data_IF_638505320199
#
_entry.id   IF_638505320199
#
_cell.length_a   1.000
_cell.length_b   1.000
_cell.length_c   1.000
_cell.angle_alpha   90.00
_cell.angle_beta   90.00
_cell.angle_gamma   90.00
#
_symmetry.space_group_name_H-M   'P 1'
#
loop_
_entity.id
_entity.type
_entity.pdbx_description
1 polymer ?
#
# COMPACT_ATOMS: atom_id res chain seq x y z
N UNK A 1 6.41 11.26 10.21
CA UNK A 1 5.68 12.33 9.87
C UNK A 1 6.13 12.72 8.30
N UNK A 2 7.56 12.67 8.00
CA UNK A 2 8.29 13.33 6.72
C UNK A 2 7.48 12.43 5.45
N UNK A 3 7.57 11.36 5.67
CA UNK A 3 7.24 10.84 4.45
C UNK A 3 5.81 10.99 3.85
N UNK A 4 4.92 11.01 5.10
CA UNK A 4 3.26 11.88 5.00
C UNK A 4 3.16 12.94 4.43
N UNK A 5 4.05 13.33 4.80
CA UNK A 5 4.06 15.41 4.64
C UNK A 5 4.88 14.94 2.82
N UNK A 6 5.91 14.65 2.43
CA UNK A 6 6.88 14.25 1.29
C UNK A 6 5.90 13.66 0.29
N UNK A 7 4.88 13.07 0.24
CA UNK A 7 3.46 12.16 -0.71
C UNK A 7 2.52 13.63 -0.24
N UNK A 8 2.45 13.77 0.69
CA UNK A 8 0.77 15.13 0.46
C UNK A 8 0.70 16.14 -0.40
N UNK A 9 2.24 16.67 -0.08
CA UNK A 9 2.64 18.24 -0.91
C UNK A 9 3.33 17.64 -1.88
N UNK A 10 3.55 16.88 -2.11
CA UNK A 10 4.47 16.02 -3.48
C UNK A 10 5.19 16.68 -3.65
N UNK A 11 6.86 16.70 -2.64
CA UNK A 11 7.60 17.17 -2.87
C UNK A 11 8.70 16.69 -3.85
N UNK A 12 8.47 15.98 -4.51
CA UNK A 12 9.49 15.22 -5.82
C UNK A 12 9.13 16.61 -6.86
N UNK A 13 7.90 17.30 -6.70
CA UNK A 13 7.56 17.94 -8.31
C UNK A 13 7.91 19.66 -7.11
N UNK A 14 8.68 20.30 -8.22
CA UNK A 14 8.91 22.04 -7.41
C UNK A 14 7.63 22.78 -7.81
N UNK A 15 6.70 22.02 -8.07
CA UNK A 15 5.05 22.70 -8.10
C UNK A 15 4.85 22.64 -6.11
N UNK A 16 4.89 23.82 -6.00
CA UNK A 16 4.85 24.07 -4.20
C UNK A 16 2.81 23.51 -3.99
N UNK A 17 2.46 22.57 -4.01
CA UNK A 17 1.14 21.88 -4.37
C UNK A 17 0.35 22.22 -3.15
N UNK A 18 -0.50 23.01 -2.69
CA UNK A 18 -1.25 23.04 -1.61
C UNK A 18 -2.15 21.80 -1.39
N UNK A 19 -2.31 21.49 0.00
CA UNK A 19 -3.18 20.21 0.32
C UNK A 19 -4.53 20.65 0.04
N UNK A 20 -5.46 19.52 -0.75
CA UNK A 20 -7.04 19.66 -1.62
C UNK A 20 -7.32 19.46 0.19
N UNK A 21 -8.52 20.50 0.03
CA UNK A 21 -9.53 20.32 1.32
C UNK A 21 -9.92 18.83 1.28
N UNK A 22 -10.36 18.76 2.64
CA UNK A 22 -10.62 17.19 3.37
C UNK A 22 -11.44 18.05 4.26
N UNK A 23 -11.94 16.89 4.95
CA UNK A 23 -13.23 17.06 6.07
C UNK A 23 -12.64 17.56 7.66
N UNK A 24 -13.26 18.36 8.07
CA UNK A 24 -12.49 19.15 9.10
C UNK A 24 -13.05 18.15 10.64
N UNK A 25 -12.04 17.78 11.37
CA UNK A 25 -12.45 17.42 12.67
C UNK A 25 -13.49 18.00 13.40
N UNK A 26 -12.95 19.27 14.03
CA UNK A 26 -13.90 20.18 14.42
C UNK A 26 -14.93 20.83 13.89
N UNK A 27 -15.51 20.87 12.81
CA UNK A 27 -16.67 21.49 12.06
C UNK A 27 -17.25 20.62 11.18
N UNK A 28 -18.11 19.45 12.06
CA UNK A 28 -18.62 18.34 11.00
C UNK A 28 -19.64 18.75 9.91
N UNK A 29 -18.92 17.72 8.92
CA UNK A 29 -19.93 17.81 7.29
C UNK A 29 -19.43 19.30 6.38
N UNK A 30 -18.18 19.49 6.89
CA UNK A 30 -17.50 20.46 5.29
C UNK A 30 -16.31 20.17 5.15
N UNK A 31 -15.79 19.69 3.89
CA UNK A 31 -14.91 20.02 2.75
C UNK A 31 -14.15 21.11 2.78
N UNK A 32 -14.15 22.04 4.51
CA UNK A 32 -13.15 23.27 4.35
C UNK A 32 -11.63 23.30 5.09
N UNK A 33 -10.96 22.27 5.28
CA UNK A 33 -10.22 22.36 6.11
C UNK A 33 -8.79 21.89 5.38
N UNK A 34 -8.06 22.71 5.09
CA UNK A 34 -6.63 22.68 4.33
C UNK A 34 -5.39 22.98 5.33
N UNK A 35 -4.39 22.26 4.90
CA UNK A 35 -3.20 22.67 5.12
C UNK A 35 -2.05 23.92 4.12
N UNK A 36 -1.20 24.89 4.80
CA UNK A 36 -0.64 25.44 3.22
C UNK A 36 0.77 24.44 3.34
N UNK A 37 1.35 24.88 1.90
CA UNK A 37 2.39 23.88 1.82
C UNK A 37 3.67 23.73 2.90
N UNK A 38 3.86 22.37 3.09
CA UNK A 38 4.72 22.11 3.61
C UNK A 38 4.49 21.99 5.64
N UNK A 39 3.31 22.07 5.69
CA UNK A 39 3.15 22.78 7.18
C UNK A 39 2.34 21.42 7.76
N UNK A 40 2.76 20.93 8.92
CA UNK A 40 2.21 20.00 9.71
C UNK A 40 0.83 20.00 10.36
N UNK A 41 0.69 21.20 10.90
CA UNK A 41 -0.27 21.55 11.95
C UNK A 41 -0.64 23.21 10.82
N UNK A 42 -2.21 23.55 11.52
CA UNK A 42 -3.10 24.58 10.73
C UNK A 42 -3.57 25.47 11.37
N UNK A 43 -5.17 25.95 11.21
CA UNK A 43 -6.56 25.69 11.79
C UNK A 43 -7.31 26.21 10.64
N UNK A 44 -8.33 25.44 10.75
CA UNK A 44 -9.41 25.19 9.72
C UNK A 44 -10.02 26.85 9.47
N UNK A 45 -10.30 27.01 8.56
CA UNK A 45 -10.66 28.32 7.94
C UNK A 45 -12.51 28.62 8.15
N UNK A 46 -13.04 27.66 8.89
CA UNK A 46 -14.39 27.81 9.07
C UNK A 46 -14.62 27.71 10.32
N UNK A 47 -13.66 27.02 11.47
CA UNK A 47 -14.01 26.64 12.72
C UNK A 47 -12.50 27.17 13.68
N UNK A 48 -11.99 27.46 13.18
CA UNK A 48 -10.72 28.15 13.78
C UNK A 48 -10.03 26.59 14.71
N UNK A 49 -10.63 25.55 14.56
CA UNK A 49 -9.89 24.20 15.06
C UNK A 49 -8.22 24.17 14.39
N UNK A 50 -7.99 23.44 15.60
CA UNK A 50 -6.45 22.79 15.00
C UNK A 50 -6.33 21.64 14.16
N UNK A 51 -5.91 21.97 12.92
CA UNK A 51 -5.41 20.66 12.21
C UNK A 51 -4.35 20.29 12.33
N UNK A 52 -3.96 18.89 11.88
CA UNK A 52 -2.57 17.92 12.00
C UNK A 52 -3.01 17.55 10.53
N UNK A 53 -1.70 17.65 9.58
CA UNK A 53 -1.70 16.79 8.39
C UNK A 53 -2.33 15.38 8.50
N UNK A 54 -2.37 14.66 9.47
CA UNK A 54 -3.11 13.22 9.68
C UNK A 54 -4.40 13.54 9.69
N UNK A 55 -5.29 14.27 10.13
CA UNK A 55 -6.39 14.51 9.51
C UNK A 55 -7.21 14.58 8.31
N UNK A 56 -6.00 14.73 7.32
CA UNK A 56 -6.38 14.57 6.16
C UNK A 56 -6.77 13.03 5.34
N UNK A 57 -6.21 12.66 6.48
CA UNK A 57 -6.20 10.80 6.29
C UNK A 57 -7.70 10.70 6.52
N UNK A 58 -8.40 11.18 7.61
CA UNK A 58 -9.89 11.03 7.71
C UNK A 58 -10.55 9.76 8.92
N UNK A 59 -9.92 9.72 9.48
CA UNK A 59 -9.36 8.40 10.89
C UNK A 59 -10.78 8.81 11.65
N UNK A 60 -11.19 10.38 11.82
CA UNK A 60 -12.06 10.56 12.91
C UNK A 60 -13.25 10.53 11.84
N UNK A 61 -13.75 10.65 10.42
CA UNK A 61 -14.69 10.57 9.84
C UNK A 61 -15.44 8.81 10.36
N UNK A 62 -14.66 7.98 10.32
CA UNK A 62 -15.08 6.78 10.72
C UNK A 62 -14.69 6.16 12.06
N UNK A 63 -14.38 6.70 13.15
CA UNK A 63 -14.56 6.59 14.67
C UNK A 63 -16.02 6.98 15.01
N UNK A 64 -16.87 6.27 14.55
CA UNK A 64 -18.00 6.51 14.90
C UNK A 64 -18.31 5.38 15.69
N UNK A 65 -19.87 5.62 16.81
CA UNK A 65 -19.45 4.73 17.93
C UNK A 65 -20.17 3.07 17.17
N UNK A 66 -20.67 3.08 16.09
CA UNK A 66 -20.92 1.39 15.71
C UNK A 66 -19.68 1.36 14.32
N UNK A 67 -18.43 1.71 14.48
CA UNK A 67 -17.41 1.36 13.83
C UNK A 67 -16.84 -0.16 14.28
N UNK A 68 -16.55 -1.22 13.46
CA UNK A 68 -15.93 -2.04 14.09
C UNK A 68 -14.68 -1.50 14.33
N UNK A 69 -13.69 -2.03 15.65
CA UNK A 69 -12.89 -1.42 15.54
C UNK A 69 -11.52 -1.91 15.35
N UNK A 70 -11.69 -3.69 14.79
CA UNK A 70 -10.83 -3.97 13.58
C UNK A 70 -10.52 -3.49 12.01
N UNK A 71 -11.66 -2.92 11.49
CA UNK A 71 -11.58 -2.63 10.46
C UNK A 71 -10.81 -0.98 10.78
N UNK A 72 -10.58 -0.07 11.29
CA UNK A 72 -9.92 1.04 12.01
C UNK A 72 -8.24 0.71 11.92
N UNK A 73 -8.06 -0.42 12.66
CA UNK A 73 -7.09 -1.00 12.77
C UNK A 73 -6.48 -1.55 11.80
N UNK A 74 -6.81 -1.88 10.65
CA UNK A 74 -6.33 -2.39 9.38
C UNK A 74 -5.99 -1.77 8.56
N UNK A 75 -6.86 -0.74 8.42
CA UNK A 75 -6.44 0.84 8.12
C UNK A 75 -5.59 1.43 7.99
N UNK A 76 -5.40 1.87 9.74
CA UNK A 76 -3.90 1.99 10.37
C UNK A 76 -2.95 1.63 9.60
N UNK A 77 -2.91 0.08 9.48
CA UNK A 77 -2.07 -0.87 9.88
C UNK A 77 -1.43 -0.81 7.78
N UNK A 78 -2.54 -0.61 7.21
CA UNK A 78 -2.30 -0.66 5.72
C UNK A 78 -1.72 0.85 5.56
N UNK A 79 -1.84 1.88 5.62
CA UNK A 79 -1.44 3.41 5.85
C UNK A 79 0.31 3.30 6.21
N UNK A 80 0.46 3.07 7.72
CA UNK A 80 1.57 2.51 7.98
C UNK A 80 2.84 1.82 7.29
N UNK A 81 1.95 0.58 7.11
CA UNK A 81 2.95 -0.29 5.85
C UNK A 81 3.13 0.80 4.72
N UNK A 82 2.01 1.40 4.17
CA UNK A 82 2.63 1.65 2.80
C UNK A 82 3.55 3.40 3.18
N UNK A 83 3.31 3.86 4.27
CA UNK A 83 4.48 4.89 4.34
C UNK A 83 5.72 4.22 4.41
N UNK A 84 5.72 3.25 5.63
CA UNK A 84 7.07 2.49 5.33
C UNK A 84 7.54 2.14 4.44
N UNK A 85 7.02 1.49 3.36
CA UNK A 85 7.52 1.33 1.86
C UNK A 85 7.84 2.60 1.42
N UNK A 86 7.32 3.63 1.43
CA UNK A 86 7.52 4.88 0.73
C UNK A 86 8.69 5.73 1.51
N UNK A 87 8.77 5.73 2.84
CA UNK A 87 10.45 5.83 3.66
C UNK A 87 10.99 5.76 3.34
N UNK A 88 11.19 4.07 2.57
CA UNK A 88 13.00 3.77 2.09
C UNK A 88 12.85 4.24 0.56
N UNK A 89 11.85 4.22 -0.08
CA UNK A 89 11.80 4.68 -1.24
C UNK A 89 12.09 6.47 -1.63
N UNK A 90 11.83 7.04 -0.83
CA UNK A 90 12.07 8.33 -0.48
C UNK A 90 13.49 8.53 -0.03
N UNK A 91 13.82 8.12 0.80
CA UNK A 91 15.40 8.03 1.30
C UNK A 91 16.27 7.72 -0.16
N UNK A 92 16.38 6.84 -0.76
CA UNK A 92 16.79 6.50 -1.58
C UNK A 92 16.46 7.96 -2.99
N UNK A 93 15.23 8.19 -3.17
CA UNK A 93 14.98 9.45 -3.80
C UNK A 93 15.92 10.99 -3.85
N UNK A 94 15.97 10.56 -2.50
CA UNK A 94 16.82 11.98 -1.93
C UNK A 94 18.23 12.01 -2.15
N UNK A 95 18.87 10.40 -1.51
CA UNK A 95 20.08 10.63 -1.48
C UNK A 95 20.84 9.78 -2.54
N UNK A 96 20.27 9.29 -3.64
CA UNK A 96 20.59 8.45 -4.30
C UNK A 96 20.07 7.73 -5.53
N UNK A 97 19.24 8.16 -6.50
CA UNK A 97 18.63 7.63 -7.30
C UNK A 97 18.95 6.38 -8.09
N UNK A 98 19.87 6.22 -8.12
CA UNK A 98 20.75 5.32 -9.22
C UNK A 98 20.25 4.06 -8.46
N UNK A 99 20.45 4.07 -7.43
CA UNK A 99 20.39 2.95 -6.09
C UNK A 99 18.94 2.78 -6.01
N UNK A 100 18.07 3.30 -6.17
CA UNK A 100 16.56 3.24 -6.24
C UNK A 100 16.19 2.43 -7.53
N UNK A 101 16.34 2.80 -8.29
CA UNK A 101 16.12 2.24 -9.61
C UNK A 101 17.00 0.49 -9.84
N UNK A 102 17.98 0.02 -9.11
CA UNK A 102 18.18 -1.11 -8.91
C UNK A 102 17.83 -1.81 -7.56
N UNK A 103 16.51 -1.43 -6.89
CA UNK A 103 16.12 -1.86 -5.90
C UNK A 103 14.44 -2.61 -6.28
N UNK A 104 14.33 -3.67 -5.28
CA UNK A 104 13.28 -3.84 -5.59
C UNK A 104 12.30 -3.85 -4.51
N UNK A 105 10.99 -3.14 -3.96
CA UNK A 105 10.70 -3.14 -2.80
C UNK A 105 9.45 -3.97 -3.00
N UNK A 106 9.53 -4.96 -1.74
CA UNK A 106 8.45 -5.84 -1.86
C UNK A 106 7.22 -5.42 -0.11
N UNK A 107 5.94 -5.17 -0.73
CA UNK A 107 5.08 -4.97 0.21
C UNK A 107 4.46 -6.89 0.64
N UNK A 108 4.06 -7.24 1.87
CA UNK A 108 3.31 -8.64 1.97
C UNK A 108 1.55 -7.53 2.06
N UNK A 109 1.05 -8.29 0.86
CA UNK A 109 -0.45 -7.99 0.74
C UNK A 109 -0.38 -6.47 -0.44
N UNK A 110 -1.47 -6.16 -0.97
CA UNK A 110 -1.74 -5.48 -2.21
C UNK A 110 -0.86 -3.99 -2.20
N UNK A 111 -0.86 -3.45 -3.18
CA UNK A 111 -0.22 -1.84 -3.30
C UNK A 111 -1.70 -1.25 -3.50
N UNK A 112 -2.78 -1.31 -2.66
CA UNK A 112 -3.98 -0.55 -2.73
C UNK A 112 -3.93 0.28 -0.81
N UNK A 113 -5.33 1.41 -1.20
CA UNK A 113 -5.26 2.29 -0.09
C UNK A 113 -7.00 2.25 0.12
N UNK A 114 -7.64 1.88 0.68
CA UNK A 114 -9.29 2.09 0.55
C UNK A 114 -9.99 3.00 1.00
N UNK A 115 -11.15 3.30 0.88
CA UNK A 115 -12.19 4.13 1.56
C UNK A 115 -11.98 5.69 1.66
N UNK A 116 -11.87 6.08 2.27
CA UNK A 116 -11.43 7.45 2.66
C UNK A 116 -9.67 7.88 2.73
N UNK A 117 -8.82 7.17 2.92
CA UNK A 117 -7.77 7.02 3.46
C UNK A 117 -7.24 7.17 1.44
N UNK A 118 -8.17 6.59 0.28
CA UNK A 118 -7.19 6.60 -0.79
C UNK A 118 -6.62 7.92 -1.39
N UNK A 119 -6.81 8.93 -0.86
CA UNK A 119 -6.58 10.13 -0.47
C UNK A 119 -4.81 10.30 -1.22
N UNK A 120 -4.24 9.11 -0.69
CA UNK A 120 -2.81 8.83 -1.00
C UNK A 120 -2.40 8.13 -2.46
N UNK A 121 -3.18 7.20 -2.74
CA UNK A 121 -3.04 6.90 -3.90
C UNK A 121 -2.85 7.94 -5.47
N UNK A 122 -3.54 8.74 -5.62
CA UNK A 122 -3.45 9.79 -6.91
C UNK A 122 -1.80 10.49 -6.44
N UNK A 123 -1.75 10.98 -5.30
CA UNK A 123 0.30 11.32 -5.03
C UNK A 123 0.67 10.78 -5.55
N UNK A 124 0.54 9.18 -4.77
CA UNK A 124 1.74 8.04 -5.19
C UNK A 124 1.62 8.19 -6.18
N UNK A 125 0.61 7.35 -7.05
CA UNK A 125 0.86 7.31 -8.92
C UNK A 125 1.36 8.36 -9.36
N UNK A 126 0.95 9.30 -9.01
CA UNK A 126 2.01 10.89 -9.59
C UNK A 126 3.99 10.84 -9.88
N UNK A 127 3.65 10.51 -8.57
CA UNK A 127 5.51 10.24 -8.32
C UNK A 127 5.73 9.33 -8.76
N UNK A 128 5.46 7.65 -8.88
CA UNK A 128 5.49 7.11 -9.78
C UNK A 128 5.94 6.73 -11.38
N UNK A 129 4.63 8.01 -11.74
CA UNK A 129 5.03 8.42 -13.11
C UNK A 129 5.64 9.09 -13.28
N UNK A 130 6.30 10.20 -12.50
CA UNK A 130 7.04 11.74 -12.38
C UNK A 130 8.56 10.69 -12.54
N UNK A 131 8.98 9.99 -11.61
CA UNK A 131 10.00 9.35 -11.39
C UNK A 131 10.69 8.53 -13.13
N UNK A 132 9.55 7.59 -13.18
CA UNK A 132 9.60 6.75 -14.81
C UNK A 132 9.85 7.67 -15.34
N UNK A 133 9.47 9.25 -15.74
CA UNK A 133 9.70 9.92 -16.58
C UNK A 133 10.62 11.15 -16.63
N UNK A 134 11.35 11.02 -15.33
CA UNK A 134 12.75 11.44 -15.20
C UNK A 134 14.21 10.35 -15.78
N UNK A 135 13.70 8.81 -15.88
CA UNK A 135 14.65 7.71 -15.77
C UNK A 135 14.75 7.22 -14.46
N UNK A 136 13.95 7.44 -13.86
CA UNK A 136 14.62 6.79 -12.08
C UNK A 136 13.42 5.63 -11.60
N UNK A 137 13.27 4.65 -12.47
CA UNK A 137 12.13 3.79 -11.73
C UNK A 137 11.84 3.27 -11.07
N UNK A 138 11.42 3.41 -10.16
CA UNK A 138 10.90 2.53 -9.21
C UNK A 138 10.33 1.25 -8.94
N UNK A 139 10.93 0.07 -8.97
CA UNK A 139 10.43 -1.12 -9.23
C UNK A 139 9.79 -1.63 -7.62
N UNK A 140 8.13 -1.71 -7.67
CA UNK A 140 7.85 -2.65 -6.50
C UNK A 140 6.51 -3.61 -6.77
N UNK A 141 6.77 -4.71 -5.94
CA UNK A 141 5.59 -5.50 -6.12
C UNK A 141 5.22 -5.46 -4.63
N UNK A 142 3.86 -5.70 -4.66
CA UNK A 142 2.47 -6.37 -3.10
C UNK A 142 2.16 -7.31 -3.81
N UNK A 143 2.36 -8.39 -2.81
CA UNK A 143 2.18 -10.13 -2.74
C UNK A 143 0.93 -10.48 -1.51
N UNK A 144 -0.41 -10.99 -2.62
CA UNK A 144 -1.56 -11.55 -1.94
C UNK A 144 -1.31 -12.36 -2.12
N UNK A 145 -1.46 -13.01 -0.39
CA UNK A 145 -1.63 -14.98 -0.47
C UNK A 145 -2.80 -14.78 -0.13
N UNK A 146 -3.87 -14.44 0.41
CA UNK A 146 -5.44 -14.43 0.41
C UNK A 146 -6.57 -13.27 -0.12
N UNK A 147 -7.65 -13.90 0.23
CA UNK A 147 -8.86 -12.75 -0.38
C UNK A 147 -8.79 -13.28 -1.38
N UNK A 148 -9.58 -12.68 -2.12
CA UNK A 148 -10.77 -13.24 -3.61
C UNK A 148 -10.02 -13.91 -4.57
N UNK A 149 -9.19 -12.68 -5.04
CA UNK A 149 -7.96 -13.08 -6.06
C UNK A 149 -6.90 -14.24 -6.03
N UNK A 150 -6.24 -14.84 -4.65
CA UNK A 150 -5.31 -15.51 -4.40
C UNK A 150 -6.68 -17.18 -4.72
N UNK A 151 -7.56 -16.91 -3.85
CA UNK A 151 -8.72 -17.75 -3.71
C UNK A 151 -9.05 -18.37 -5.60
N UNK A 152 -9.05 -17.04 -6.14
CA UNK A 152 -9.32 -17.37 -7.86
C UNK A 152 -8.40 -18.03 -8.60
N UNK A 153 -7.10 -17.47 -8.54
CA UNK A 153 -5.99 -18.39 -8.61
C UNK A 153 -5.32 -19.50 -8.01
N UNK A 154 -6.30 -19.91 -6.91
CA UNK A 154 -6.31 -21.23 -6.76
C UNK A 154 -7.06 -22.25 -7.82
N UNK A 155 -8.48 -21.72 -8.04
CA UNK A 155 -9.25 -22.36 -8.64
C UNK A 155 -8.47 -22.30 -10.26
N UNK A 156 -8.19 -21.24 -10.72
CA UNK A 156 -7.74 -21.68 -12.57
C UNK A 156 -6.44 -21.88 -13.09
N UNK A 157 -5.43 -21.53 -11.49
CA UNK A 157 -4.09 -21.66 -11.54
C UNK A 157 -3.40 -22.73 -12.14
N UNK A 158 -3.55 -23.95 -11.64
CA UNK A 158 -3.66 -25.66 -11.98
C UNK A 158 -3.47 -25.95 -13.03
N UNK A 159 -4.35 -25.16 -14.38
CA UNK A 159 -4.32 -25.15 -15.48
C UNK A 159 -3.88 -24.57 -16.43
N UNK A 160 -3.05 -23.21 -15.53
CA UNK A 160 -1.90 -22.95 -16.37
C UNK A 160 -0.90 -23.40 -17.12
N UNK A 161 -0.32 -23.04 -18.04
CA UNK A 161 1.15 -23.60 -18.17
C UNK A 161 2.09 -23.16 -17.01
N UNK A 162 3.16 -23.69 -16.26
CA UNK A 162 4.05 -23.06 -16.16
C UNK A 162 4.97 -22.08 -16.51
N UNK A 163 5.55 -21.01 -16.21
CA UNK A 163 6.41 -19.62 -16.72
C UNK A 163 5.64 -18.84 -17.17
N UNK A 164 4.34 -19.11 -17.04
CA UNK A 164 3.33 -18.19 -17.58
C UNK A 164 2.31 -17.31 -16.81
N UNK A 165 1.99 -15.72 -17.47
CA UNK A 165 1.81 -14.45 -16.66
C UNK A 165 0.20 -14.25 -17.59
N UNK A 166 -0.53 -13.91 -16.51
CA UNK A 166 -1.83 -13.94 -16.89
C UNK A 166 -2.62 -11.62 -16.22
N UNK A 167 -2.40 -11.13 -16.88
CA UNK A 167 -3.00 -9.88 -16.78
C UNK A 167 -4.57 -9.63 -16.59
N UNK A 168 -5.14 -9.92 -15.82
CA UNK A 168 -6.87 -9.52 -15.62
C UNK A 168 -7.18 -8.36 -16.01
N UNK A 169 -8.23 -8.25 -17.00
CA UNK A 169 -8.71 -7.45 -17.35
C UNK A 169 -9.72 -6.57 -16.45
N UNK A 170 -10.36 -5.32 -16.75
CA UNK A 170 -11.02 -4.93 -15.85
C UNK A 170 -12.52 -5.61 -15.67
N UNK A 171 -13.19 -6.27 -16.89
CA UNK A 171 -14.20 -6.86 -17.38
C UNK A 171 -13.66 -8.17 -16.34
N UNK A 172 -13.09 -8.79 -16.29
CA UNK A 172 -12.40 -10.37 -16.23
C UNK A 172 -12.49 -9.90 -14.37
N UNK A 173 -11.85 -8.93 -13.72
CA UNK A 173 -11.66 -8.91 -12.19
C UNK A 173 -13.34 -8.52 -11.77
N UNK A 174 -14.32 -7.66 -12.45
CA UNK A 174 -15.94 -7.71 -12.00
C UNK A 174 -16.53 -8.89 -12.22
N UNK A 175 -16.37 -9.30 -13.31
CA UNK A 175 -17.42 -10.61 -13.51
C UNK A 175 -16.76 -11.96 -13.13
N UNK A 176 -15.66 -12.19 -12.80
CA UNK A 176 -15.19 -13.71 -12.56
C UNK A 176 -14.31 -13.58 -11.55
N UNK A 177 -13.86 -12.47 -10.43
CA UNK A 177 -13.21 -12.41 -9.24
C UNK A 177 -14.09 -11.69 -8.56
N UNK A 178 -15.11 -10.33 -8.81
CA UNK A 178 -15.89 -10.25 -7.80
C UNK A 178 -17.19 -10.43 -7.91
N UNK A 179 -17.81 -11.13 -8.94
CA UNK A 179 -19.13 -12.07 -9.62
C UNK A 179 -20.08 -10.55 -9.26
N UNK A 180 -19.70 -9.35 -9.98
CA UNK A 180 -20.37 -8.23 -10.61
C UNK A 180 -20.35 -7.83 -11.43
N UNK A 181 -22.11 -7.09 -12.40
CA UNK A 181 -21.94 -6.82 -13.53
C UNK A 181 -20.38 -5.76 -14.13
N UNK A 182 -20.25 -6.22 -15.17
CA UNK A 182 -19.09 -5.09 -15.96
C UNK A 182 -19.72 -3.50 -15.99
N UNK A 183 -20.26 -3.13 -15.14
CA UNK A 183 -20.94 -1.59 -15.16
C UNK A 183 -20.40 -0.63 -13.72
N UNK A 184 -20.33 0.56 -14.14
CA UNK A 184 -19.76 1.83 -13.11
C UNK A 184 -18.47 1.96 -13.11
N UNK A 185 -17.55 2.07 -11.83
CA UNK A 185 -16.68 2.78 -11.90
C UNK A 185 -15.66 1.48 -12.27
N UNK A 186 -14.30 1.77 -12.85
CA UNK A 186 -13.08 0.50 -13.47
C UNK A 186 -12.56 0.25 -11.57
N UNK A 187 -12.61 -0.85 -11.84
CA UNK A 187 -11.61 -1.22 -10.92
C UNK A 187 -10.16 -0.63 -10.03
N UNK A 188 -10.14 -0.48 -9.21
CA UNK A 188 -9.21 -0.20 -8.26
C UNK A 188 -9.00 1.80 -8.60
N UNK A 189 -9.59 2.41 -9.59
CA UNK A 189 -9.14 3.54 -10.20
C UNK A 189 -8.66 4.29 -8.86
N UNK A 190 -9.58 4.21 -7.87
CA UNK A 190 -9.28 5.72 -6.84
C UNK A 190 -8.09 4.90 -5.85
N UNK A 191 -8.62 3.33 -5.51
CA UNK A 191 -7.62 2.97 -4.36
C UNK A 191 -6.49 1.79 -4.73
N UNK A 192 -5.88 2.05 -5.98
CA UNK A 192 -4.69 0.87 -6.51
C UNK A 192 -3.75 1.34 -6.75
N UNK A 193 -2.61 1.75 -6.39
CA UNK A 193 -1.01 2.20 -7.04
C UNK A 193 -0.66 1.09 -7.36
N UNK A 194 -1.10 -0.20 -7.58
CA UNK A 194 -0.52 -1.26 -8.38
C UNK A 194 -1.89 -1.72 -9.18
N UNK A 195 -1.50 -2.58 -10.01
CA UNK A 195 -2.41 -3.20 -10.97
C UNK A 195 -1.96 -4.95 -10.55
N UNK A 196 -3.19 -6.00 -11.00
CA UNK A 196 -3.03 -7.07 -10.61
C UNK A 196 -2.44 -8.02 -11.64
N UNK A 197 -1.49 -8.58 -10.89
CA UNK A 197 -0.90 -9.94 -12.30
C UNK A 197 -1.03 -11.68 -11.59
N UNK A 198 -1.06 -12.14 -12.22
CA UNK A 198 -0.84 -13.57 -11.53
C UNK A 198 0.31 -13.99 -12.21
N UNK A 199 1.37 -14.89 -11.79
CA UNK A 199 2.43 -15.26 -12.13
C UNK A 199 2.27 -16.53 -12.04
N UNK A 200 2.43 -17.89 -12.48
CA UNK A 200 2.78 -19.00 -12.49
C UNK A 200 4.16 -19.23 -12.49
N UNK A 201 5.26 -19.61 -11.99
CA UNK A 201 6.42 -19.62 -12.56
C UNK A 201 7.11 -21.15 -11.94
N UNK A 202 5.93 -22.30 -11.58
CA UNK A 202 6.44 -23.36 -11.64
C UNK A 202 4.97 -24.50 -11.18
N UNK A 203 4.99 -25.38 -10.90
CA UNK A 203 3.92 -26.33 -10.42
C UNK A 203 3.59 -25.87 -9.32
N UNK A 204 4.39 -25.49 -8.34
CA UNK A 204 4.55 -25.24 -7.29
C UNK A 204 4.24 -23.91 -6.77
N UNK A 205 4.68 -22.69 -7.96
CA UNK A 205 4.68 -21.37 -7.24
C UNK A 205 4.00 -20.76 -8.34
N UNK A 206 2.79 -20.42 -8.00
CA UNK A 206 2.03 -19.29 -8.17
C UNK A 206 1.63 -17.99 -6.72
N UNK A 207 1.56 -16.49 -7.27
CA UNK A 207 0.83 -15.75 -6.99
C UNK A 207 0.17 -14.72 -7.47
N UNK A 208 -0.11 -13.86 -6.12
CA UNK A 208 -0.60 -12.83 -7.25
C UNK A 208 -0.10 -11.79 -6.60
N UNK A 209 0.64 -10.72 -7.26
CA UNK A 209 1.26 -9.43 -7.44
C UNK A 209 0.16 -8.44 -7.91
N UNK A 210 0.98 -6.94 -7.16
CA UNK A 210 -0.12 -6.16 -7.76
C UNK A 210 1.14 -5.10 -8.26
N UNK A 211 1.80 -4.52 -9.64
CA UNK A 211 3.21 -3.99 -9.98
C UNK A 211 2.02 -2.59 -9.98
N UNK A 212 2.79 -1.25 -9.80
CA UNK A 212 2.22 -0.18 -10.57
C UNK A 212 2.80 -0.11 -12.16
N UNK A 213 1.68 0.86 -12.36
CA UNK A 213 1.41 0.92 -13.78
C UNK A 213 1.84 2.60 -14.17
N UNK A 214 2.25 3.52 -12.55
CA UNK A 214 2.42 4.65 -12.76
C UNK A 214 0.90 5.33 -12.35
N UNK A 215 0.66 6.10 -13.54
CA UNK A 215 -0.66 6.81 -14.39
C UNK A 215 -1.76 5.31 -14.05
N UNK A 216 -2.93 5.62 -14.08
CA UNK A 216 -3.86 4.34 -13.89
C UNK A 216 -4.34 3.59 -15.14
N UNK A 217 -4.44 2.68 -15.46
CA UNK A 217 -4.86 1.87 -16.47
C UNK A 217 -5.61 1.09 -16.26
N UNK A 218 -6.85 0.96 -16.64
CA UNK A 218 -7.97 0.53 -16.62
C UNK A 218 -7.85 -1.25 -17.44
N UNK A 219 -7.12 -1.36 -18.33
CA UNK A 219 -7.18 -2.63 -18.88
C UNK A 219 -5.63 -2.92 -19.01
N UNK A 220 -4.57 -2.82 -18.14
CA UNK A 220 -3.08 -3.01 -18.05
C UNK A 220 -2.69 -4.31 -18.77
N UNK A 221 -1.69 -4.33 -19.74
CA UNK A 221 -1.01 -5.24 -20.21
C UNK A 221 0.21 -5.22 -19.72
N UNK A 222 1.21 -6.25 -20.00
CA UNK A 222 2.93 -6.53 -19.10
C UNK A 222 3.48 -5.33 -19.45
N UNK A 223 3.20 -5.19 -21.17
CA UNK A 223 4.12 -3.28 -21.34
C UNK A 223 3.88 -2.17 -20.24
N UNK A 224 2.46 -1.68 -19.37
CA UNK A 224 2.01 -0.58 -18.71
C UNK A 224 2.96 -1.49 -17.24
N UNK A 225 3.53 -2.11 -16.88
CA UNK A 225 3.92 -1.97 -15.62
C UNK A 225 5.65 -1.65 -15.21
N UNK A 226 5.60 -0.74 -14.47
CA UNK A 226 7.06 -0.68 -13.65
C UNK A 226 7.91 -1.64 -13.48
N UNK A 227 9.11 -1.64 -14.25
CA UNK A 227 10.39 -2.92 -14.24
C UNK A 227 9.25 -4.01 -14.34
N UNK A 228 8.60 -4.91 -14.99
CA UNK A 228 8.09 -6.16 -15.67
C UNK A 228 9.03 -6.87 -15.78
N UNK A 229 10.21 -6.73 -16.40
CA UNK A 229 11.52 -7.35 -17.17
C UNK A 229 12.48 -7.67 -15.37
N UNK A 230 12.65 -6.91 -14.95
CA UNK A 230 13.79 -7.03 -14.17
C UNK A 230 12.61 -7.46 -12.61
N UNK A 231 11.53 -7.44 -12.67
CA UNK A 231 10.63 -8.20 -11.86
C UNK A 231 10.75 -9.46 -11.64
N UNK A 232 10.49 -9.72 -12.93
CA UNK A 232 10.25 -11.08 -13.40
C UNK A 232 11.46 -12.01 -13.19
N UNK A 233 12.29 -11.17 -13.80
CA UNK A 233 13.69 -12.01 -13.93
C UNK A 233 14.05 -11.74 -12.51
N UNK A 234 14.04 -11.28 -11.64
CA UNK A 234 14.50 -11.52 -9.80
C UNK A 234 13.20 -12.31 -9.19
N UNK A 235 11.93 -12.72 -9.40
CA UNK A 235 10.90 -13.21 -8.45
C UNK A 235 11.60 -14.66 -8.60
N UNK A 236 12.21 -15.01 -9.01
CA UNK A 236 12.45 -16.99 -9.05
C UNK A 236 13.61 -16.81 -8.11
N UNK A 237 14.67 -15.95 -7.99
CA UNK A 237 15.70 -15.63 -6.96
C UNK A 237 15.51 -15.53 -5.76
N UNK A 238 14.32 -14.56 -5.34
CA UNK A 238 14.06 -14.25 -4.19
C UNK A 238 12.38 -15.51 -3.49
N UNK A 239 12.12 -16.67 -3.92
CA UNK A 239 11.35 -17.39 -3.67
C UNK A 239 11.66 -18.06 -2.59
N UNK A 240 10.41 -18.34 -1.58
CA UNK A 240 10.32 -19.46 -0.51
C UNK A 240 10.65 -20.81 -0.61
N UNK A 241 11.46 -21.74 -0.20
CA UNK A 241 11.35 -22.82 0.02
C UNK A 241 10.61 -23.62 1.17
N UNK A 242 9.93 -22.46 2.26
CA UNK A 242 9.33 -23.09 3.56
C UNK A 242 7.67 -22.99 3.04
N UNK A 243 7.49 -21.83 2.44
CA UNK A 243 6.05 -22.24 2.20
C UNK A 243 5.64 -21.63 0.66
N UNK A 244 4.34 -22.58 -0.13
CA UNK A 244 4.29 -22.62 -1.09
C UNK A 244 3.44 -21.11 -1.59
N UNK A 245 4.50 -20.63 -2.95
CA UNK A 245 4.58 -19.13 -3.91
C UNK A 245 4.99 -18.06 -2.40
N UNK A 246 5.52 -18.41 -1.41
CA UNK A 246 5.87 -17.46 -0.33
C UNK A 246 6.91 -16.36 -1.08
N UNK A 247 7.45 -15.32 -0.85
CA UNK A 247 8.86 -14.45 -1.19
C UNK A 247 9.51 -14.77 0.26
N UNK A 248 11.37 -14.85 0.02
CA UNK A 248 11.93 -15.02 1.16
C UNK A 248 11.79 -13.40 1.67
N UNK A 249 11.87 -12.40 0.90
CA UNK A 249 12.12 -11.12 1.91
C UNK A 249 11.16 -11.19 3.19
N UNK A 250 9.70 -11.32 2.43
CA UNK A 250 8.83 -11.20 3.47
C UNK A 250 8.44 -12.11 4.72
N UNK A 251 9.07 -13.14 4.30
CA UNK A 251 9.26 -14.40 5.44
C UNK A 251 10.27 -14.02 6.22
N UNK A 252 11.69 -13.41 5.76
CA UNK A 252 12.42 -12.74 6.82
C UNK A 252 12.05 -11.82 7.62
N UNK A 253 11.30 -10.75 7.10
CA UNK A 253 10.79 -9.86 7.79
C UNK A 253 9.36 -10.37 9.04
N UNK A 254 8.94 -11.42 8.67
CA UNK A 254 7.93 -11.98 9.56
C UNK A 254 8.84 -12.77 10.72
N UNK A 255 9.85 -13.49 10.29
CA UNK A 255 10.73 -14.13 11.20
C UNK A 255 11.21 -13.55 12.49
N UNK A 256 11.75 -12.18 12.00
CA UNK A 256 12.42 -11.10 12.85
C UNK A 256 11.13 -10.44 13.35
N UNK A 257 10.04 -9.73 13.11
CA UNK A 257 9.08 -9.29 13.81
C UNK A 257 8.43 -10.24 14.99
N UNK A 258 8.01 -11.86 14.53
CA UNK A 258 7.69 -13.09 15.54
C UNK A 258 9.07 -12.83 16.51
N UNK A 259 10.19 -12.38 16.27
CA UNK A 259 11.24 -12.71 17.41
C UNK A 259 11.66 -11.58 18.14
N UNK A 260 10.66 -10.55 17.63
CA UNK A 260 10.87 -8.77 18.68
C UNK A 260 9.35 -9.34 19.65
N UNK A 261 8.62 -10.45 19.32
CA UNK A 261 7.71 -10.27 20.29
C UNK A 261 8.34 -10.74 21.17
N UNK A 262 9.12 -12.01 21.85
CA UNK A 262 9.67 -12.44 22.96
C UNK A 262 10.50 -11.49 23.90
N UNK A 263 11.18 -10.38 24.16
CA UNK A 263 11.30 -9.41 24.80
C UNK A 263 9.80 -8.95 25.13
N UNK A 264 8.83 -8.10 24.02
CA UNK A 264 7.87 -7.58 24.48
C UNK A 264 6.70 -8.61 25.51
N UNK A 265 6.95 -9.77 25.57
CA UNK A 265 5.87 -10.55 26.08
C UNK A 265 6.48 -11.14 27.83
N UNK A 266 8.50 -10.64 27.90
CA UNK A 266 9.00 -10.68 29.02
C UNK A 266 8.55 -9.34 29.45
N UNK A 267 8.54 -8.17 29.17
CA UNK A 267 8.37 -7.23 29.32
C UNK A 267 6.57 -6.86 30.01
N UNK A 268 5.41 -7.45 29.29
CA UNK A 268 4.18 -7.80 29.73
C UNK A 268 4.19 -8.19 30.85
N UNK A 269 4.90 -9.58 30.86
CA UNK A 269 5.23 -10.53 32.21
C UNK A 269 5.56 -9.74 33.32
N UNK A 270 6.67 -8.75 32.97
CA UNK A 270 6.90 -8.11 34.34
C UNK A 270 6.14 -7.29 34.92
N UNK A 271 5.57 -6.53 33.86
CA UNK A 271 5.09 -5.17 34.39
C UNK A 271 3.29 -6.09 34.83
N UNK A 272 2.78 -7.53 35.06
CA UNK A 272 1.96 -8.02 35.34
C UNK A 272 2.18 -8.65 36.51
N UNK A 273 3.28 -9.05 36.49
CA UNK A 273 3.91 -9.26 38.36
C UNK A 273 4.05 -7.80 38.86
N UNK A 274 4.73 -6.80 38.38
CA UNK A 274 5.05 -5.49 39.10
C UNK A 274 3.38 -5.23 39.97
N UNK A 275 2.35 -5.54 38.91
CA UNK A 275 0.61 -5.33 39.42
C UNK A 275 0.20 -6.12 40.58
N UNK A 276 0.86 -7.36 40.67
CA UNK A 276 0.60 -8.57 41.53
C UNK A 276 0.85 -8.48 42.95
N UNK A 277 2.17 -7.33 42.70
CA UNK A 277 2.67 -7.49 44.29
C UNK A 277 2.46 -6.13 44.90
N UNK A 278 1.53 -5.24 44.62
CA UNK A 278 1.04 -3.98 44.69
C UNK A 278 -0.34 -4.31 45.51
N UNK A 279 -0.92 -5.66 45.56
CA UNK A 279 -2.40 -6.22 45.82
C UNK A 279 -2.69 -7.22 46.61
N UNK A 280 -1.20 -7.49 47.63
CA UNK A 280 -0.74 -8.04 48.98
C UNK A 280 -0.48 -7.36 50.14
#
# INVERSE_FOLDING_TARGET
METLKWIAYEKWDAKQKSLPSFECPHCEGKDVATLPYDSEEGYCPACNGKLLLTDMLGFHQVMAPDSAPDEVARDYMTIHETLLLFTGIRYFWEKNKEVLSNCLFVKDGPLSIRAQYSKLVAPIRRFLAFARGKGYQVNIIGQEKTGKFAEHLQLIGSQALPESVFVPSNAYIKEHIQHRPDRGAPYGKDTNYGAKVFVRLSHFHQSVLNIPTGEYVENPTLSNFMGAERIFATLPTILSSRFEGALLPIELAHSVASLSTYPSAQILKIFAEVSSQKNS
#
